data_IF_759215452942
#
_entry.id   IF_759215452942
#
_cell.length_a   1.000
_cell.length_b   1.000
_cell.length_c   1.000
_cell.angle_alpha   90.00
_cell.angle_beta   90.00
_cell.angle_gamma   90.00
#
_symmetry.space_group_name_H-M   'P 1'
#
loop_
_entity.id
_entity.type
_entity.pdbx_description
1 polymer ?
#
# COMPACT_ATOMS: atom_id res chain seq x y z
N UNK A 1 -24.56 -14.47 8.27
CA UNK A 1 -25.13 -14.43 7.24
C UNK A 1 -26.25 -14.26 7.33
N UNK A 2 -26.99 -15.46 7.49
CA UNK A 2 -28.01 -16.06 7.63
C UNK A 2 -29.39 -14.93 8.70
N UNK A 3 -28.83 -14.58 9.74
CA UNK A 3 -29.43 -13.99 10.41
C UNK A 3 -29.90 -12.34 10.51
N UNK A 4 -28.51 -11.88 9.65
CA UNK A 4 -28.78 -10.31 8.83
C UNK A 4 -29.65 -10.41 7.84
N UNK A 5 -29.60 -10.98 6.88
CA UNK A 5 -30.08 -11.09 5.87
C UNK A 5 -31.52 -11.42 6.38
N UNK A 6 -31.98 -12.81 7.16
CA UNK A 6 -33.15 -12.70 7.31
C UNK A 6 -34.03 -11.45 8.18
N UNK A 7 -33.02 -10.72 8.92
CA UNK A 7 -33.67 -9.31 9.52
C UNK A 7 -34.01 -8.46 8.18
N UNK A 8 -33.52 -8.45 7.40
CA UNK A 8 -34.21 -7.70 6.35
C UNK A 8 -34.71 -8.30 4.94
N UNK A 9 -35.31 -9.36 5.45
CA UNK A 9 -36.57 -10.20 4.73
C UNK A 9 -35.72 -11.14 3.94
N UNK A 10 -34.41 -11.45 3.80
CA UNK A 10 -33.68 -12.21 2.65
C UNK A 10 -34.11 -11.47 1.34
N UNK A 11 -34.09 -10.19 1.37
CA UNK A 11 -33.48 -9.25 0.18
C UNK A 11 -31.92 -8.86 0.36
N UNK A 12 -31.04 -8.84 0.13
CA UNK A 12 -29.84 -8.91 -0.17
C UNK A 12 -29.92 -6.79 -0.68
N UNK A 13 -30.79 -6.39 -1.34
CA UNK A 13 -30.91 -4.81 -1.36
C UNK A 13 -31.26 -4.14 -0.07
N UNK A 14 -32.39 -4.85 0.50
CA UNK A 14 -32.45 -4.38 1.63
C UNK A 14 -31.72 -4.11 3.01
N UNK A 15 -30.85 -5.48 3.13
CA UNK A 15 -29.82 -5.61 4.06
C UNK A 15 -28.77 -4.75 3.78
N UNK A 16 -28.31 -4.43 2.24
CA UNK A 16 -27.36 -3.19 2.18
C UNK A 16 -27.40 -2.11 2.34
N UNK A 17 -29.05 -1.69 1.87
CA UNK A 17 -29.48 0.22 2.24
C UNK A 17 -29.80 -0.39 3.87
N UNK A 18 -29.77 -0.78 4.56
CA UNK A 18 -29.96 -1.10 6.16
C UNK A 18 -28.76 -0.81 6.81
N UNK A 19 -27.50 -1.11 6.04
CA UNK A 19 -26.17 -1.02 6.21
C UNK A 19 -25.28 -0.26 6.48
N UNK A 20 -26.37 0.95 5.54
CA UNK A 20 -25.58 2.30 5.07
C UNK A 20 -24.79 2.11 3.98
N UNK A 21 -24.24 1.21 3.04
CA UNK A 21 -23.64 1.51 1.84
C UNK A 21 -24.11 1.29 0.61
N UNK A 22 -24.80 2.38 0.22
CA UNK A 22 -25.68 2.38 -0.94
C UNK A 22 -24.91 2.10 -2.37
N UNK A 23 -23.62 1.82 -2.14
CA UNK A 23 -22.29 1.47 -3.37
C UNK A 23 -22.33 0.34 -3.74
N UNK A 24 -23.09 -0.56 -2.70
CA UNK A 24 -22.92 -2.23 -2.70
C UNK A 24 -24.07 -2.55 -3.34
N UNK A 25 -24.82 -1.57 -4.04
CA UNK A 25 -26.12 -1.46 -4.89
C UNK A 25 -26.21 -1.29 -6.36
N UNK A 26 -25.22 -0.56 -6.27
CA UNK A 26 -25.02 -0.39 -8.26
C UNK A 26 -23.55 -0.17 -8.94
N UNK A 27 -22.42 -0.58 -7.21
CA UNK A 27 -21.03 -0.74 -7.90
C UNK A 27 -20.41 -1.67 -7.16
N UNK A 28 -19.20 -2.10 -8.04
CA UNK A 28 -17.87 -3.07 -7.67
C UNK A 28 -17.65 -2.04 -5.77
N UNK A 29 -17.43 -2.09 -5.08
CA UNK A 29 -16.46 -1.99 -3.80
C UNK A 29 -15.32 -2.65 -4.02
N UNK A 30 -14.21 -2.29 -3.46
CA UNK A 30 -13.02 -2.53 -2.93
C UNK A 30 -12.80 -3.77 -2.00
N UNK A 31 -13.70 -3.80 -1.07
CA UNK A 31 -14.11 -4.89 -0.25
C UNK A 31 -14.91 -6.49 -0.75
N UNK A 32 -15.58 -5.86 -1.64
CA UNK A 32 -16.40 -7.12 -2.32
C UNK A 32 -15.76 -7.63 -3.72
N UNK A 33 -14.60 -7.05 -4.49
CA UNK A 33 -13.55 -7.35 -5.21
C UNK A 33 -12.61 -8.37 -4.31
N UNK A 34 -11.97 -7.78 -2.94
CA UNK A 34 -11.10 -8.57 -2.49
C UNK A 34 -11.67 -10.03 -2.03
N UNK A 35 -13.09 -9.66 -1.37
CA UNK A 35 -13.76 -10.99 -1.03
C UNK A 35 -14.15 -12.06 -1.64
N UNK A 36 -14.50 -11.41 -2.97
CA UNK A 36 -14.70 -12.27 -4.22
C UNK A 36 -13.42 -12.98 -4.85
N UNK A 37 -12.08 -12.15 -4.85
CA UNK A 37 -10.91 -13.08 -4.76
C UNK A 37 -10.91 -14.00 -3.83
N UNK A 38 -10.60 -13.87 -2.56
CA UNK A 38 -10.58 -14.28 -1.46
C UNK A 38 -11.45 -16.19 -1.25
N UNK A 39 -12.73 -15.65 -2.10
CA UNK A 39 -13.58 -17.16 -1.71
C UNK A 39 -13.84 -17.20 -2.97
N UNK A 40 -13.41 -17.18 -4.54
CA UNK A 40 -13.71 -17.72 -5.42
C UNK A 40 -13.26 -19.35 -5.92
N UNK A 41 -13.91 -19.81 -6.45
CA UNK A 41 -13.74 -21.14 -5.91
C UNK A 41 -12.28 -21.84 -6.99
N UNK A 42 -11.73 -22.53 -6.79
CA UNK A 42 -9.92 -22.86 -7.03
C UNK A 42 -9.83 -23.87 -8.43
N UNK A 43 -9.97 -22.72 -9.53
CA UNK A 43 -8.84 -23.49 -10.82
C UNK A 43 -7.70 -22.65 -10.31
N UNK A 44 -6.86 -23.68 -10.62
CA UNK A 44 -5.12 -23.82 -10.88
C UNK A 44 -5.15 -22.07 -11.16
N UNK A 45 -4.78 -21.24 -10.26
CA UNK A 45 -4.28 -19.77 -10.39
C UNK A 45 -5.03 -18.77 -11.57
N UNK A 46 -5.89 -19.33 -11.86
CA UNK A 46 -6.97 -18.54 -12.83
C UNK A 46 -8.05 -17.92 -11.90
N UNK A 47 -8.06 -16.67 -12.27
CA UNK A 47 -9.61 -15.81 -11.84
C UNK A 47 -10.29 -16.92 -12.93
N UNK A 48 -11.86 -17.44 -12.15
CA UNK A 48 -12.84 -18.15 -12.82
C UNK A 48 -13.29 -17.13 -13.82
N UNK A 49 -12.68 -17.89 -15.16
CA UNK A 49 -13.24 -16.82 -16.30
C UNK A 49 -14.10 -17.69 -17.25
N UNK A 50 -14.74 -18.80 -16.80
CA UNK A 50 -15.52 -19.49 -17.76
C UNK A 50 -17.05 -19.04 -17.69
N UNK A 51 -17.31 -17.75 -18.47
CA UNK A 51 -18.63 -17.78 -19.10
C UNK A 51 -17.89 -17.08 -20.57
N UNK A 52 -17.56 -17.97 -21.78
CA UNK A 52 -17.18 -17.58 -22.90
C UNK A 52 -18.43 -17.44 -23.63
N UNK A 53 -18.75 -15.80 -23.51
CA UNK A 53 -19.54 -15.50 -24.91
C UNK A 53 -18.70 -15.49 -25.94
N UNK A 54 -18.92 -16.78 -26.89
CA UNK A 54 -18.58 -16.42 -28.35
C UNK A 54 -19.73 -15.68 -29.11
N UNK A 55 -19.31 -15.27 -30.60
CA UNK A 55 -19.95 -14.52 -30.92
C UNK A 55 -21.51 -15.29 -31.41
N UNK A 56 -21.96 -16.40 -31.09
CA UNK A 56 -23.24 -17.05 -31.98
C UNK A 56 -24.24 -16.66 -30.67
N UNK A 57 -24.85 -15.45 -30.19
CA UNK A 57 -25.21 -15.18 -29.06
C UNK A 57 -27.26 -15.53 -29.34
N UNK A 58 -27.39 -16.89 -29.92
CA UNK A 58 -28.64 -17.65 -29.98
C UNK A 58 -29.10 -18.71 -28.90
N UNK A 59 -27.61 -19.21 -28.39
CA UNK A 59 -27.82 -20.15 -27.56
C UNK A 59 -27.46 -20.09 -26.26
N UNK A 60 -27.85 -19.29 -25.58
CA UNK A 60 -27.40 -18.99 -23.75
C UNK A 60 -28.78 -20.16 -23.32
N UNK A 61 -27.59 -21.83 -23.06
CA UNK A 61 -28.41 -22.47 -22.26
C UNK A 61 -27.72 -22.04 -20.64
N UNK A 62 -28.60 -22.11 -19.74
CA UNK A 62 -28.73 -21.99 -18.72
C UNK A 62 -28.84 -23.30 -18.20
N UNK A 63 -27.82 -23.94 -17.42
CA UNK A 63 -27.86 -25.10 -16.69
C UNK A 63 -29.05 -25.73 -15.84
N UNK A 64 -29.74 -25.93 -16.51
CA UNK A 64 -31.12 -26.31 -15.82
C UNK A 64 -30.59 -27.76 -15.38
N UNK A 65 -29.64 -27.34 -13.65
CA UNK A 65 -29.91 -28.15 -13.08
C UNK A 65 -30.49 -27.51 -11.40
N UNK A 66 -31.23 -27.82 -11.11
CA UNK A 66 -31.73 -27.61 -9.99
C UNK A 66 -30.05 -27.55 -8.83
N UNK A 67 -30.26 -26.07 -8.18
CA UNK A 67 -29.24 -26.12 -7.46
C UNK A 67 -29.82 -27.43 -5.94
N UNK A 68 -29.03 -28.52 -6.26
CA UNK A 68 -28.61 -28.97 -5.12
C UNK A 68 -28.42 -28.40 -4.23
N UNK A 69 -29.15 -28.15 -3.20
CA UNK A 69 -28.22 -27.29 -1.74
C UNK A 69 -26.97 -28.66 -1.61
N UNK A 70 -26.19 -27.50 -1.89
CA UNK A 70 -24.38 -28.36 -1.81
C UNK A 70 -24.94 -28.43 0.27
N UNK A 71 -24.55 -29.44 0.74
CA UNK A 71 -24.02 -29.49 2.02
C UNK A 71 -22.47 -28.01 2.20
N UNK A 72 -23.39 -27.23 3.36
CA UNK A 72 -23.14 -26.08 3.77
C UNK A 72 -21.42 -25.88 2.79
N UNK A 73 -21.75 -24.46 2.80
CA UNK A 73 -20.06 -23.57 1.81
C UNK A 73 -18.99 -23.92 2.33
N UNK A 74 -18.48 -25.21 0.84
CA UNK A 74 -17.42 -25.58 1.08
C UNK A 74 -16.19 -24.08 1.33
N UNK A 75 -15.52 -24.23 2.35
CA UNK A 75 -14.70 -22.92 2.45
C UNK A 75 -14.01 -22.52 3.88
N UNK A 76 -13.11 -21.82 4.28
CA UNK A 76 -12.89 -21.66 5.52
C UNK A 76 -13.75 -20.18 6.05
N UNK A 77 -14.19 -19.82 7.35
CA UNK A 77 -15.36 -19.55 8.06
C UNK A 77 -14.26 -17.77 7.46
N UNK A 78 -15.54 -16.99 7.81
CA UNK A 78 -14.81 -15.65 7.39
C UNK A 78 -16.09 -14.36 8.21
N UNK A 79 -14.47 -13.47 8.76
CA UNK A 79 -15.04 -12.75 9.25
C UNK A 79 -14.47 -11.35 8.46
N UNK A 80 -15.52 -10.58 8.35
CA UNK A 80 -15.46 -9.34 7.25
C UNK A 80 -15.78 -7.96 7.83
N UNK A 81 -14.59 -6.87 8.46
CA UNK A 81 -14.73 -6.06 9.19
C UNK A 81 -14.52 -4.62 8.24
N UNK A 82 -15.94 -4.17 8.19
CA UNK A 82 -16.09 -2.85 7.39
C UNK A 82 -15.93 -1.50 8.39
N UNK A 83 -14.35 -1.14 7.77
CA UNK A 83 -14.07 0.24 8.23
C UNK A 83 -14.34 1.60 8.10
N UNK A 84 -14.92 2.31 8.97
CA UNK A 84 -15.66 3.67 9.12
C UNK A 84 -15.49 4.23 7.41
N UNK A 85 -16.31 4.84 6.92
CA UNK A 85 -16.18 6.02 5.63
C UNK A 85 -15.07 6.81 6.16
N UNK A 86 -15.31 7.66 6.83
CA UNK A 86 -14.27 8.67 7.28
C UNK A 86 -12.82 8.24 7.37
N UNK A 87 -12.49 7.02 8.07
CA UNK A 87 -11.22 6.31 7.86
C UNK A 87 -10.57 6.22 6.59
N UNK A 88 -11.70 5.59 6.18
CA UNK A 88 -11.60 4.86 4.30
C UNK A 88 -10.88 6.20 3.92
N UNK A 89 -11.63 7.20 4.06
CA UNK A 89 -10.99 8.38 3.17
C UNK A 89 -9.75 9.31 3.48
N UNK A 90 -9.56 8.97 4.51
CA UNK A 90 -8.13 9.74 5.03
C UNK A 90 -6.67 9.19 5.15
N UNK A 91 -6.58 7.58 5.07
CA UNK A 91 -6.14 6.57 4.83
C UNK A 91 -4.55 7.04 5.42
N UNK A 92 -4.52 8.01 6.68
CA UNK A 92 -3.09 7.87 7.27
C UNK A 92 -3.28 6.52 8.63
N UNK A 93 -2.14 6.49 9.48
CA UNK A 93 -1.96 5.33 9.51
C UNK A 93 -2.34 5.67 11.25
N UNK A 94 -2.28 6.73 11.75
CA UNK A 94 -3.13 7.30 13.12
C UNK A 94 -4.46 7.05 12.80
N UNK A 95 -5.25 7.71 11.68
CA UNK A 95 -6.52 7.07 11.83
C UNK A 95 -7.20 5.44 11.53
N UNK A 96 -5.98 4.68 11.01
CA UNK A 96 -6.29 3.64 10.59
C UNK A 96 -5.97 2.80 11.93
N UNK A 97 -5.33 2.88 12.55
CA UNK A 97 -4.34 2.19 13.68
C UNK A 97 -5.37 1.51 14.49
N UNK A 98 -6.05 2.37 15.29
CA UNK A 98 -7.16 1.71 16.29
C UNK A 98 -8.39 0.59 15.85
N UNK A 99 -8.89 1.08 14.48
CA UNK A 99 -10.14 0.61 13.64
C UNK A 99 -9.66 -0.55 13.28
N UNK A 100 -8.25 -1.18 12.46
CA UNK A 100 -7.81 -2.31 12.00
C UNK A 100 -6.90 -2.95 13.53
N UNK A 101 -6.52 -2.66 14.00
CA UNK A 101 -6.14 -3.57 14.98
C UNK A 101 -7.66 -3.92 15.99
N UNK A 102 -8.62 -3.10 16.23
CA UNK A 102 -10.18 -3.48 16.79
C UNK A 102 -10.18 -4.86 15.99
N UNK A 103 -10.24 -4.84 14.40
CA UNK A 103 -11.16 -5.48 13.65
C UNK A 103 -10.52 -7.12 13.85
N UNK A 104 -9.16 -7.12 13.82
CA UNK A 104 -7.85 -7.95 13.83
C UNK A 104 -8.50 -8.77 15.64
N UNK A 105 -8.72 -8.20 16.54
CA UNK A 105 -8.84 -8.13 18.16
C UNK A 105 -10.71 -9.17 17.84
N UNK A 106 -11.31 -8.19 16.91
CA UNK A 106 -12.73 -8.85 16.69
C UNK A 106 -13.07 -10.57 16.09
N UNK A 107 -12.07 -10.06 15.20
CA UNK A 107 -12.07 -11.17 14.51
C UNK A 107 -11.16 -12.62 15.23
N UNK A 108 -10.21 -12.25 15.82
CA UNK A 108 -9.97 -13.52 16.74
C UNK A 108 -11.12 -13.90 17.70
N UNK A 109 -11.73 -13.30 18.37
CA UNK A 109 -13.21 -13.48 19.33
C UNK A 109 -14.04 -14.56 18.73
N UNK A 110 -13.98 -14.70 17.50
CA UNK A 110 -14.82 -15.38 16.82
C UNK A 110 -13.78 -16.78 15.99
N UNK A 111 -12.48 -16.90 16.53
CA UNK A 111 -11.89 -17.73 16.26
C UNK A 111 -11.61 -19.15 16.80
N UNK A 112 -12.49 -19.30 18.08
CA UNK A 112 -12.70 -20.12 18.47
C UNK A 112 -13.61 -21.35 18.00
N UNK A 113 -11.83 -22.63 18.05
CA UNK A 113 -12.11 -23.40 17.82
C UNK A 113 -10.77 -24.20 16.75
N UNK A 114 -10.50 -22.63 15.67
CA UNK A 114 -9.95 -22.56 14.86
C UNK A 114 -8.22 -22.75 14.97
N UNK A 115 -7.47 -23.90 14.58
CA UNK A 115 -6.00 -23.91 14.44
C UNK A 115 -5.26 -22.71 13.50
N UNK A 116 -5.77 -22.11 12.57
CA UNK A 116 -5.29 -21.02 12.20
C UNK A 116 -6.09 -19.91 11.86
N UNK A 117 -5.59 -18.57 11.13
CA UNK A 117 -6.47 -17.47 10.93
C UNK A 117 -5.53 -16.71 10.29
N UNK A 118 -6.45 -15.83 8.86
CA UNK A 118 -5.51 -15.42 7.99
C UNK A 118 -5.95 -14.49 8.10
N UNK A 119 -5.96 -12.62 8.35
CA UNK A 119 -6.04 -11.77 8.17
C UNK A 119 -5.75 -10.60 7.52
N UNK A 120 -6.47 -10.44 6.08
CA UNK A 120 -5.73 -9.82 4.80
C UNK A 120 -6.12 -8.47 5.16
N UNK A 121 -5.32 -7.70 5.52
CA UNK A 121 -5.04 -6.04 4.81
C UNK A 121 -4.39 -5.90 3.60
N UNK A 122 -5.84 -5.44 2.88
CA UNK A 122 -5.40 -4.24 1.55
C UNK A 122 -5.44 -2.86 1.90
N UNK A 123 -4.73 -2.97 2.49
CA UNK A 123 -4.41 -1.24 3.17
C UNK A 123 -3.17 -0.71 2.68
N UNK A 124 -3.17 0.55 2.77
CA UNK A 124 -1.48 1.53 2.76
C UNK A 124 -1.71 2.65 3.09
N UNK A 125 -0.38 2.86 3.32
CA UNK A 125 -0.20 4.28 4.48
C UNK A 125 1.13 4.66 4.56
N UNK A 126 1.39 6.32 4.21
CA UNK A 126 3.25 6.20 3.92
C UNK A 126 3.76 7.08 5.11
N UNK A 127 2.63 7.45 6.14
CA UNK A 127 3.06 8.02 7.40
C UNK A 127 3.56 7.31 8.60
N UNK A 128 4.34 7.78 9.16
CA UNK A 128 5.00 6.83 10.46
C UNK A 128 6.70 6.77 10.04
N UNK A 129 6.99 6.20 10.71
CA UNK A 129 8.16 5.86 11.31
C UNK A 129 8.93 5.11 10.36
N UNK A 130 8.48 3.92 9.77
CA UNK A 130 9.32 2.93 8.54
C UNK A 130 10.34 2.30 9.18
N UNK A 131 9.75 1.56 10.61
CA UNK A 131 11.37 1.31 11.32
C UNK A 131 10.77 -0.37 11.72
N UNK A 132 9.39 -0.70 11.96
CA UNK A 132 9.07 -1.45 13.06
C UNK A 132 8.44 -0.70 14.25
N UNK A 133 8.79 0.16 14.40
CA UNK A 133 8.46 0.96 15.60
C UNK A 133 7.16 1.51 15.97
N UNK A 134 6.51 1.48 14.92
CA UNK A 134 4.79 2.11 15.08
C UNK A 134 4.29 1.64 15.88
N UNK A 135 3.23 2.19 16.78
CA UNK A 135 1.90 1.78 17.43
C UNK A 135 1.28 0.40 16.87
N UNK A 136 0.71 0.73 15.42
CA UNK A 136 0.29 -0.29 14.87
C UNK A 136 1.27 -1.18 14.62
N UNK A 137 2.43 -1.21 14.13
CA UNK A 137 3.56 -2.72 13.66
C UNK A 137 3.38 -3.19 15.09
N UNK A 138 3.42 -2.79 16.39
CA UNK A 138 3.96 -3.28 17.79
C UNK A 138 2.28 -3.91 18.10
N UNK A 139 1.31 -3.26 17.52
CA UNK A 139 -0.27 -4.46 18.33
C UNK A 139 -0.48 -4.87 17.44
N UNK A 140 -0.06 -4.76 15.92
CA UNK A 140 -0.37 -6.30 15.29
C UNK A 140 0.65 -7.27 15.82
N UNK A 141 2.16 -7.06 16.09
CA UNK A 141 2.82 -8.27 17.06
C UNK A 141 2.52 -8.73 18.20
N UNK A 142 1.60 -7.59 18.83
CA UNK A 142 1.13 -8.18 20.02
C UNK A 142 0.11 -9.41 20.00
N UNK A 143 -1.02 -8.91 18.72
CA UNK A 143 -2.15 -9.33 18.53
C UNK A 143 -1.75 -10.96 17.82
N UNK A 144 -0.62 -11.20 17.18
CA UNK A 144 -0.37 -12.52 16.61
C UNK A 144 0.22 -13.33 17.91
N UNK A 145 1.37 -12.68 18.70
CA UNK A 145 1.66 -13.36 19.95
C UNK A 145 0.65 -13.62 20.99
N UNK A 146 -0.41 -12.81 21.51
CA UNK A 146 -1.36 -13.19 21.99
C UNK A 146 -2.13 -14.70 21.17
N UNK A 147 -2.68 -14.14 20.20
CA UNK A 147 -3.16 -15.26 19.49
C UNK A 147 -2.55 -16.65 19.47
N UNK A 148 -1.76 -17.03 19.67
CA UNK A 148 -0.73 -17.95 19.77
C UNK A 148 -0.47 -18.47 21.05
N UNK A 149 -0.26 -17.65 22.07
CA UNK A 149 0.06 -17.90 23.45
C UNK A 149 -0.69 -18.06 24.09
N UNK A 150 -2.10 -17.43 23.72
CA UNK A 150 -3.60 -17.42 25.00
C UNK A 150 -4.96 -18.19 24.12
N UNK A 151 -4.50 -18.55 22.76
CA UNK A 151 -6.13 -19.00 22.04
C UNK A 151 -5.05 -20.31 21.18
N UNK A 152 -3.85 -21.12 21.17
CA UNK A 152 -3.23 -21.97 20.91
C UNK A 152 -3.66 -21.70 19.08
N UNK A 153 -3.61 -20.69 18.30
CA UNK A 153 -3.96 -20.22 16.94
C UNK A 153 -2.86 -19.53 16.04
N UNK A 154 -2.59 -20.09 15.18
CA UNK A 154 -1.84 -19.43 13.95
C UNK A 154 -2.41 -18.42 13.24
N UNK A 155 -1.65 -17.63 13.75
CA UNK A 155 -1.93 -16.22 13.22
C UNK A 155 -1.72 -15.27 11.97
N UNK A 156 -1.65 -16.13 11.17
CA UNK A 156 -0.80 -14.98 10.03
C UNK A 156 -1.48 -13.70 9.20
N UNK A 157 -0.92 -12.31 9.24
CA UNK A 157 -1.56 -11.38 8.60
C UNK A 157 -0.19 -10.95 7.43
N UNK A 158 -1.19 -10.66 6.33
CA UNK A 158 -0.93 -10.35 5.33
C UNK A 158 -1.49 -9.12 4.90
N UNK A 159 -0.62 -8.13 4.57
CA UNK A 159 -0.91 -6.98 3.76
C UNK A 159 -0.19 -6.65 2.46
N UNK A 160 -0.74 -5.34 1.90
CA UNK A 160 -0.32 -4.92 0.78
C UNK A 160 0.91 -4.13 0.93
N UNK A 161 2.03 -4.36 -0.37
CA UNK A 161 2.90 -3.63 -0.25
C UNK A 161 2.77 -2.01 -0.57
N UNK A 162 1.21 -1.60 -1.33
CA UNK A 162 1.48 -0.36 -1.52
C UNK A 162 2.10 -0.10 -2.88
N UNK A 163 1.01 0.76 -3.48
CA UNK A 163 0.98 1.28 -4.91
C UNK A 163 1.89 2.81 -4.86
N UNK A 164 2.90 3.09 -4.26
CA UNK A 164 3.37 4.08 -3.61
C UNK A 164 4.67 4.60 -4.71
N UNK A 165 5.29 3.55 -5.09
CA UNK A 165 7.05 3.15 -5.88
C UNK A 165 7.10 4.51 -6.64
N UNK A 166 6.07 4.79 -7.26
CA UNK A 166 6.16 5.51 -8.58
C UNK A 166 5.76 6.98 -8.37
N UNK A 167 5.30 7.59 -6.79
CA UNK A 167 4.87 7.82 -6.97
C UNK A 167 5.68 9.32 -6.09
N UNK A 168 6.71 9.06 -5.73
CA UNK A 168 7.77 10.12 -5.22
C UNK A 168 7.27 10.96 -4.04
N UNK A 169 6.99 9.84 -3.10
CA UNK A 169 5.96 10.60 -1.68
C UNK A 169 7.43 10.06 -0.56
N UNK A 170 8.00 9.57 -0.76
CA UNK A 170 9.24 9.23 -0.16
C UNK A 170 10.96 9.87 -0.85
N UNK A 171 11.95 10.09 0.11
CA UNK A 171 13.35 10.58 -0.09
C UNK A 171 14.00 10.28 1.05
N UNK A 172 15.28 10.70 0.43
CA UNK A 172 16.12 10.36 2.11
C UNK A 172 17.10 11.57 1.81
N UNK A 173 17.71 12.09 2.46
CA UNK A 173 18.93 13.19 2.28
C UNK A 173 19.80 12.73 2.91
N UNK A 174 21.10 12.49 2.52
CA UNK A 174 22.92 12.43 3.39
C UNK A 174 23.03 13.40 3.60
N UNK A 175 23.13 14.43 4.87
CA UNK A 175 23.85 15.46 5.32
C UNK A 175 24.85 15.55 5.57
N UNK A 176 25.62 16.15 4.91
CA UNK A 176 27.32 16.82 5.16
C UNK A 176 27.56 17.96 6.14
N UNK A 177 28.20 17.68 7.20
CA UNK A 177 28.30 18.91 7.95
C UNK A 177 28.89 20.44 7.40
N UNK A 178 28.16 21.27 7.98
CA UNK A 178 28.53 22.89 7.07
C UNK A 178 27.86 22.62 5.90
N UNK A 179 26.67 21.61 5.53
CA UNK A 179 26.96 21.74 3.85
C UNK A 179 24.84 22.14 4.03
N UNK A 180 24.57 22.82 3.43
CA UNK A 180 23.15 23.30 3.25
C UNK A 180 22.61 21.74 1.64
N UNK A 181 21.80 21.07 2.50
CA UNK A 181 21.12 20.51 1.14
C UNK A 181 19.51 20.94 1.31
N UNK A 182 18.83 20.67 -0.14
CA UNK A 182 17.49 20.91 0.01
C UNK A 182 16.60 19.80 -0.86
N UNK A 183 15.72 19.23 0.11
CA UNK A 183 14.38 18.66 -0.29
C UNK A 183 13.28 19.80 -1.07
N UNK A 184 12.62 19.72 -1.90
CA UNK A 184 11.78 20.06 -2.76
C UNK A 184 10.08 19.07 -2.19
N UNK A 185 9.47 19.86 -1.80
CA UNK A 185 7.80 19.29 -1.98
C UNK A 185 6.90 19.75 -2.92
N UNK A 186 6.69 19.21 -3.93
CA UNK A 186 5.79 19.72 -5.09
C UNK A 186 4.42 19.58 -4.65
N UNK A 187 3.70 20.59 -4.24
CA UNK A 187 2.31 20.64 -4.32
C UNK A 187 1.97 20.87 -5.07
N UNK A 188 0.95 20.14 -5.80
CA UNK A 188 -0.04 19.95 -6.97
C UNK A 188 -1.14 21.20 -6.86
N UNK A 189 -1.74 22.02 -7.01
CA UNK A 189 -3.19 22.30 -7.58
C UNK A 189 -4.49 21.18 -7.35
N UNK A 190 -5.19 21.95 -6.65
CA UNK A 190 -6.37 20.45 -6.66
C UNK A 190 -6.75 19.68 -5.32
N UNK A 191 -5.65 20.03 -4.35
CA UNK A 191 -5.99 19.18 -3.50
C UNK A 191 -6.76 19.83 -2.43
N UNK A 192 -8.04 18.82 -2.07
CA UNK A 192 -9.18 19.73 -1.27
C UNK A 192 -8.83 19.37 0.45
N UNK A 193 -7.33 18.75 0.70
CA UNK A 193 -7.28 18.03 1.85
C UNK A 193 -5.78 18.68 2.38
N UNK A 194 -5.99 18.87 4.09
CA UNK A 194 -4.47 19.26 4.10
C UNK A 194 -3.48 18.14 3.77
N UNK A 195 -2.32 18.58 3.73
CA UNK A 195 -0.87 17.49 3.44
C UNK A 195 -0.04 17.46 4.29
N UNK A 196 0.77 16.54 4.25
CA UNK A 196 2.15 16.71 5.48
C UNK A 196 2.81 15.82 5.35
N UNK A 197 3.87 15.86 5.19
CA UNK A 197 5.66 15.77 5.37
C UNK A 197 5.86 15.20 6.73
N UNK A 198 6.28 13.97 6.94
CA UNK A 198 7.17 13.38 7.98
C UNK A 198 8.35 13.55 7.37
N UNK A 199 9.54 14.27 8.32
CA UNK A 199 10.92 14.43 8.36
C UNK A 199 11.92 13.88 9.66
N UNK A 200 12.15 12.47 9.43
CA UNK A 200 12.68 11.22 10.29
C UNK A 200 14.12 11.49 10.29
N UNK A 201 14.70 11.68 11.50
CA UNK A 201 16.30 11.67 12.15
C UNK A 201 16.22 9.97 13.13
N UNK A 202 17.73 9.76 13.03
CA UNK A 202 17.83 8.91 14.26
C UNK A 202 17.82 9.73 15.41
N UNK A 203 17.27 9.03 16.92
CA UNK A 203 17.14 9.04 17.67
C UNK A 203 18.53 9.72 18.67
N UNK A 204 19.55 9.41 18.42
CA UNK A 204 20.89 9.45 18.90
C UNK A 204 21.30 11.05 18.60
N UNK A 205 21.01 10.98 17.44
CA UNK A 205 21.77 11.89 16.94
C UNK A 205 21.15 13.60 17.42
N UNK A 206 21.43 14.87 17.22
CA UNK A 206 21.16 16.03 16.91
C UNK A 206 20.07 16.23 15.70
N UNK A 207 18.75 16.92 15.79
CA UNK A 207 18.22 17.85 14.68
C UNK A 207 19.02 18.10 13.87
N UNK A 208 18.62 18.71 12.60
CA UNK A 208 18.99 19.82 11.60
C UNK A 208 19.01 20.76 11.77
N UNK A 209 19.18 21.99 11.41
CA UNK A 209 18.31 23.39 11.80
C UNK A 209 17.55 23.11 10.20
N UNK A 210 16.45 23.72 10.09
CA UNK A 210 15.38 23.71 9.13
C UNK A 210 14.74 24.78 8.98
N UNK A 211 15.01 25.24 7.24
CA UNK A 211 14.14 26.47 7.07
C UNK A 211 13.43 25.42 5.93
N UNK A 212 12.33 26.52 5.75
CA UNK A 212 11.05 26.32 5.03
C UNK A 212 11.18 27.80 4.37
N UNK A 213 10.85 27.69 2.63
CA UNK A 213 10.19 28.37 1.71
C UNK A 213 8.84 28.11 1.02
N UNK A 214 8.09 28.72 0.90
CA UNK A 214 6.66 28.45 0.41
C UNK A 214 6.85 29.22 -0.94
N UNK A 215 6.52 28.18 -2.56
CA UNK A 215 6.50 29.05 -3.32
C UNK A 215 6.69 30.34 -3.97
N UNK A 216 8.06 30.76 -4.73
CA UNK A 216 7.75 32.27 -4.90
C UNK A 216 8.99 33.05 -3.88
N UNK A 217 8.61 32.14 -2.13
CA UNK A 217 8.93 33.12 -1.25
C UNK A 217 10.78 32.74 -0.51
N UNK A 218 10.59 33.76 -0.01
CA UNK A 218 12.39 33.69 1.13
C UNK A 218 12.26 32.73 2.21
N UNK A 219 13.11 31.42 2.39
CA UNK A 219 13.30 30.99 3.19
C UNK A 219 12.72 31.39 4.61
N UNK A 220 12.56 30.76 5.35
CA UNK A 220 12.07 31.25 7.25
C UNK A 220 13.58 31.06 7.57
N UNK A 221 13.63 31.79 9.50
CA UNK A 221 14.62 31.19 9.93
C UNK A 221 14.81 30.22 10.17
N UNK A 222 16.04 29.72 10.22
CA UNK A 222 16.83 28.38 10.81
C UNK A 222 16.10 28.07 12.20
N UNK A 223 15.31 26.42 11.73
CA UNK A 223 14.10 26.28 12.99
C UNK A 223 15.36 24.97 13.60
N UNK A 224 15.10 25.07 15.13
CA UNK A 224 15.97 24.13 15.65
C UNK A 224 14.64 23.50 16.47
N UNK A 225 15.35 22.46 17.76
CA UNK A 225 14.65 21.28 18.31
C UNK A 225 13.65 22.19 19.40
N UNK A 226 12.58 22.31 19.44
CA UNK A 226 11.58 22.70 20.49
C UNK A 226 10.99 23.56 19.55
N UNK A 227 11.25 24.31 18.49
CA UNK A 227 10.20 25.22 17.63
C UNK A 227 8.93 25.08 17.08
N UNK A 228 8.39 25.56 17.09
CA UNK A 228 7.03 25.50 15.99
C UNK A 228 6.89 27.41 15.10
N UNK A 229 7.16 27.11 13.66
CA UNK A 229 6.66 28.35 12.75
C UNK A 229 5.80 28.18 11.98
N UNK A 230 4.82 28.87 11.77
CA UNK A 230 3.73 29.25 10.98
C UNK A 230 4.02 30.03 9.59
N UNK A 231 3.65 29.73 8.40
CA UNK A 231 3.68 31.20 7.52
C UNK A 231 1.98 31.10 6.64
N UNK A 232 1.76 32.24 6.13
CA UNK A 232 2.57 33.21 6.27
C UNK A 232 2.43 34.37 7.62
N UNK A 233 1.65 33.71 8.60
CA UNK A 233 1.68 34.33 10.21
C UNK A 233 0.81 32.88 10.70
N UNK A 234 0.58 33.02 12.29
CA UNK A 234 -0.04 32.09 13.75
C UNK A 234 -1.28 31.50 13.38
N UNK A 235 -2.15 33.45 12.65
CA UNK A 235 -3.48 33.49 12.85
C UNK A 235 -4.15 32.78 11.37
N UNK A 236 -3.16 33.27 10.57
CA UNK A 236 -3.12 32.92 9.19
C UNK A 236 -3.05 31.57 8.19
N UNK A 237 -2.16 30.70 9.65
CA UNK A 237 -1.23 29.63 8.72
C UNK A 237 -1.72 28.85 7.56
N UNK A 238 -1.27 28.83 6.90
CA UNK A 238 -1.09 27.98 5.82
C UNK A 238 -0.48 26.64 5.98
N UNK A 239 0.92 26.99 6.19
CA UNK A 239 2.23 26.09 6.71
C UNK A 239 2.25 26.20 7.85
N UNK A 240 2.54 24.46 8.63
CA UNK A 240 2.99 25.05 9.86
C UNK A 240 4.58 23.94 9.74
N UNK A 241 5.13 24.35 10.62
CA UNK A 241 6.47 23.25 11.43
C UNK A 241 6.58 22.69 12.52
N UNK A 242 6.34 22.02 12.55
CA UNK A 242 7.03 21.38 14.36
C UNK A 242 8.42 20.89 14.24
N UNK A 243 9.13 21.45 15.18
CA UNK A 243 10.21 20.46 15.73
C UNK A 243 10.46 20.18 17.28
N UNK A 244 9.98 18.62 17.29
CA UNK A 244 10.00 18.86 18.70
C UNK A 244 11.13 18.20 19.39
N UNK A 245 11.64 18.75 20.38
CA UNK A 245 12.70 18.65 21.26
C UNK A 245 12.98 17.37 21.40
N UNK A 246 11.79 16.09 21.88
CA UNK A 246 12.28 15.26 22.46
C UNK A 246 12.36 13.87 21.73
N UNK A 247 12.95 12.91 21.60
CA UNK A 247 12.75 11.86 20.48
C UNK A 247 11.22 10.75 20.92
N UNK A 248 10.92 10.09 20.01
CA UNK A 248 9.90 9.28 19.92
C UNK A 248 10.08 7.79 19.91
N UNK A 249 8.93 6.80 19.91
CA UNK A 249 9.56 6.03 19.30
C UNK A 249 9.38 6.25 17.97
N UNK A 250 11.15 5.17 17.31
CA UNK A 250 11.94 5.02 15.96
C UNK A 250 12.46 6.53 15.64
N UNK A 251 12.80 7.37 16.39
CA UNK A 251 13.46 8.30 16.04
C UNK A 251 13.20 9.96 16.76
N UNK A 252 13.80 10.85 15.84
CA UNK A 252 13.51 12.62 16.38
C UNK A 252 12.77 12.39 14.84
N UNK A 253 11.39 12.88 14.82
CA UNK A 253 10.37 13.49 13.75
C UNK A 253 10.33 14.99 14.12
N UNK A 254 10.66 15.68 12.62
CA UNK A 254 9.95 16.84 12.33
C UNK A 254 8.62 16.85 11.24
N UNK A 255 7.84 17.90 11.68
CA UNK A 255 6.64 17.98 10.67
C UNK A 255 6.02 19.25 10.21
N UNK A 256 5.79 19.04 8.66
CA UNK A 256 5.46 20.10 8.00
C UNK A 256 4.03 19.57 7.73
N UNK A 257 3.07 20.78 7.53
CA UNK A 257 1.80 20.84 7.39
C UNK A 257 1.22 21.67 6.60
N UNK A 258 0.48 21.57 5.39
CA UNK A 258 0.27 22.33 4.85
C UNK A 258 -1.43 21.99 4.77
N UNK A 259 -2.17 23.74 4.49
CA UNK A 259 -3.53 24.01 4.09
C UNK A 259 -3.86 23.23 2.79
N UNK A 260 -5.25 22.92 2.67
CA UNK A 260 -5.39 22.58 1.14
C UNK A 260 -4.96 23.72 0.12
N UNK A 261 -4.52 23.08 -1.27
CA UNK A 261 -4.12 23.91 -2.22
C UNK A 261 -5.46 24.56 -3.09
N UNK A 262 -6.81 23.25 -2.54
CA UNK A 262 -8.02 24.26 -3.42
C UNK A 262 -9.01 24.12 -1.64
N UNK A 263 -9.43 25.13 -1.72
CA UNK A 263 -10.94 25.17 -1.24
C UNK A 263 -12.25 25.69 -1.60
N UNK A 264 -13.26 25.51 -1.11
CA UNK A 264 -14.33 25.83 -1.76
C UNK A 264 -15.31 26.85 -0.77
N UNK A 265 -14.99 27.23 0.34
CA UNK A 265 -15.38 27.97 1.38
C UNK A 265 -15.31 29.64 1.59
N UNK A 266 -15.04 30.50 0.92
CA UNK A 266 -14.64 32.00 1.43
C UNK A 266 -14.19 31.92 2.56
N UNK A 267 -12.73 32.65 2.62
CA UNK A 267 -11.97 32.51 4.15
C UNK A 267 -11.34 31.72 4.20
N UNK A 268 -11.79 30.36 3.65
CA UNK A 268 -10.44 29.19 4.20
C UNK A 268 -9.50 29.46 3.54
N UNK A 269 -8.18 28.80 4.35
CA UNK A 269 -7.08 29.34 3.69
C UNK A 269 -6.37 27.72 2.87
N UNK A 270 -6.30 28.92 1.91
CA UNK A 270 -5.55 27.43 0.66
C UNK A 270 -4.04 28.16 0.82
N UNK A 271 -2.85 26.52 0.75
CA UNK A 271 -1.92 26.92 0.28
C UNK A 271 -1.17 26.63 -1.27
N UNK A 272 -0.26 27.94 -1.47
CA UNK A 272 0.00 27.82 -2.45
C UNK A 272 0.51 26.56 -3.61
N UNK A 273 -0.24 26.28 -4.39
CA UNK A 273 0.71 24.96 -5.21
C UNK A 273 1.78 25.51 -5.81
N UNK A 274 3.04 24.19 -5.83
CA UNK A 274 4.53 24.79 -7.27
C UNK A 274 5.46 24.23 -5.82
N UNK A 275 6.60 24.65 -5.97
CA UNK A 275 7.58 24.08 -5.29
C UNK A 275 7.78 24.71 -3.67
N UNK A 276 7.42 23.53 -2.62
CA UNK A 276 7.76 24.15 -1.52
C UNK A 276 9.26 23.63 -1.48
N UNK A 277 10.49 24.58 -0.66
CA UNK A 277 11.76 23.95 -0.22
C UNK A 277 12.23 24.00 1.25
N UNK A 278 12.35 22.54 1.51
CA UNK A 278 13.05 22.41 2.65
C UNK A 278 14.69 22.51 2.94
N UNK A 279 15.01 23.63 3.19
CA UNK A 279 16.50 23.46 3.32
C UNK A 279 16.88 23.23 4.61
N UNK A 280 18.35 21.72 5.02
CA UNK A 280 18.68 21.27 5.96
C UNK A 280 20.26 21.44 6.10
N UNK A 281 20.60 22.25 7.73
CA UNK A 281 21.72 22.53 7.51
C UNK A 281 22.15 21.19 9.03
N UNK A 282 23.08 20.64 8.88
CA UNK A 282 23.47 19.70 10.18
C UNK A 282 24.86 20.24 10.48
N UNK A 283 25.33 19.63 11.41
CA UNK A 283 26.91 19.82 12.31
C UNK A 283 27.38 18.48 12.43
N UNK A 284 26.63 17.79 12.25
CA UNK A 284 27.11 15.81 12.27
C UNK A 284 26.24 15.34 11.22
N UNK A 285 27.21 14.36 10.35
CA UNK A 285 26.85 13.55 8.96
C UNK A 285 25.43 13.08 10.03
N UNK A 286 24.06 13.08 9.18
CA UNK A 286 22.78 12.57 9.38
C UNK A 286 21.98 12.21 7.90
N UNK A 287 21.55 11.46 7.93
CA UNK A 287 20.80 10.91 7.06
C UNK A 287 19.06 10.98 7.80
N UNK A 288 18.63 12.26 7.16
CA UNK A 288 17.00 12.49 6.74
C UNK A 288 16.21 11.62 5.86
N UNK A 289 15.02 11.05 6.51
CA UNK A 289 13.90 10.62 5.44
C UNK A 289 12.70 11.76 5.18
N UNK A 290 12.36 11.67 4.34
CA UNK A 290 11.02 12.04 4.02
C UNK A 290 9.99 11.35 3.66
N UNK A 291 8.72 11.51 4.28
CA UNK A 291 7.52 10.32 4.07
C UNK A 291 6.43 11.38 4.06
N UNK A 292 6.04 11.75 2.46
CA UNK A 292 4.80 12.43 2.20
C UNK A 292 2.97 11.57 2.51
N UNK A 293 2.68 11.89 3.23
CA UNK A 293 1.45 11.12 3.89
C UNK A 293 0.36 11.20 2.97
N UNK A 294 -0.33 9.72 2.45
CA UNK A 294 -1.20 10.04 1.84
C UNK A 294 -2.96 10.36 2.12
N UNK A 295 -3.22 11.48 1.42
CA UNK A 295 -4.25 12.19 1.27
C UNK A 295 -5.33 12.10 0.31
N UNK A 296 -5.73 10.81 -0.40
CA UNK A 296 -5.94 11.06 -1.63
C UNK A 296 -6.80 9.34 -1.02
N UNK A 297 -7.86 9.37 -1.45
CA UNK A 297 -9.25 7.88 -1.27
C UNK A 297 -8.83 7.23 -1.71
N UNK A 298 -8.48 5.87 -1.45
CA UNK A 298 -8.90 4.72 -1.99
C UNK A 298 -10.18 4.62 -3.41
N UNK A 299 -10.23 3.80 -3.94
CA UNK A 299 -10.55 2.91 -4.96
C UNK A 299 -11.97 3.01 -4.54
N UNK A 300 -13.02 3.32 -5.11
CA UNK A 300 -14.47 3.78 -4.78
C UNK A 300 -14.86 5.48 -4.39
N UNK A 301 -13.67 5.98 -3.99
CA UNK A 301 -13.97 7.28 -3.10
C UNK A 301 -13.82 7.99 -4.01
N UNK A 302 -14.57 9.40 -3.80
CA UNK A 302 -14.90 10.74 -4.48
C UNK A 302 -13.42 11.14 -4.79
N UNK A 303 -13.08 11.24 -6.36
CA UNK A 303 -11.35 11.94 -6.84
C UNK A 303 -11.36 12.83 -5.92
N UNK A 304 -10.39 13.00 -5.91
CA UNK A 304 -9.66 13.94 -4.78
C UNK A 304 -8.33 14.83 -5.36
N UNK A 305 -7.97 15.65 -5.04
CA UNK A 305 -6.51 16.64 -5.41
C UNK A 305 -5.07 14.95 -4.45
N UNK A 306 -4.00 15.03 -5.41
CA UNK A 306 -3.19 14.29 -4.33
C UNK A 306 -2.11 15.74 -3.76
N UNK A 307 -1.24 15.03 -2.72
CA UNK A 307 -0.92 15.44 -1.36
C UNK A 307 0.61 16.41 -2.62
N UNK A 308 1.06 15.69 -3.17
CA UNK A 308 2.36 16.22 -4.28
C UNK A 308 3.31 14.85 -4.61
N UNK A 309 4.72 15.64 -4.68
CA UNK A 309 5.76 14.75 -4.61
C UNK A 309 7.13 15.60 -3.89
N UNK A 310 8.39 14.49 -4.06
CA UNK A 310 9.13 14.93 -3.30
C UNK A 310 10.96 14.55 -4.41
N UNK A 311 11.34 15.74 -4.18
CA UNK A 311 12.28 15.54 -5.02
C UNK A 311 13.90 16.71 -4.37
N UNK A 312 14.86 15.55 -4.16
CA UNK A 312 16.09 15.71 -3.73
C UNK A 312 17.21 16.16 -4.66
N UNK A 313 16.85 16.48 -6.34
CA UNK A 313 17.19 17.48 -6.56
C UNK A 313 16.48 18.38 -7.71
N UNK A 314 17.14 19.69 -7.76
CA UNK A 314 15.88 20.26 -8.90
C UNK A 314 16.17 19.67 -10.15
N UNK A 315 15.08 19.49 -10.81
CA UNK A 315 14.93 18.59 -12.16
C UNK A 315 15.17 19.71 -13.39
N UNK A 316 16.38 19.80 -14.65
CA UNK A 316 16.54 19.93 -15.17
C UNK A 316 15.70 19.21 -16.15
N UNK A 317 14.93 18.40 -16.30
CA UNK A 317 14.17 17.82 -17.27
C UNK A 317 13.25 17.25 -16.88
N UNK A 318 11.85 17.07 -18.51
CA UNK A 318 10.79 17.10 -18.49
C UNK A 318 10.44 15.91 -17.66
N UNK A 319 9.36 15.95 -17.05
CA UNK A 319 8.62 14.48 -16.45
C UNK A 319 8.62 13.45 -17.08
N UNK A 320 8.39 13.56 -18.25
CA UNK A 320 7.80 12.33 -19.23
C UNK A 320 9.50 11.57 -19.57
N UNK A 321 10.48 12.52 -19.38
CA UNK A 321 11.73 11.88 -20.07
C UNK A 321 12.80 10.93 -18.45
N UNK A 322 12.04 11.38 -17.51
CA UNK A 322 12.70 11.33 -16.02
C UNK A 322 12.74 9.90 -15.83
N UNK A 323 13.96 9.14 -15.62
CA UNK A 323 14.26 8.07 -15.63
C UNK A 323 13.99 7.74 -13.89
N UNK A 324 13.07 6.87 -13.52
CA UNK A 324 12.55 6.15 -12.14
C UNK A 324 13.38 6.06 -11.25
N UNK A 325 13.26 6.46 -10.24
CA UNK A 325 14.82 6.13 -8.90
C UNK A 325 14.48 4.65 -9.13
N UNK A 326 15.90 3.60 -8.87
CA UNK A 326 15.75 2.64 -8.81
C UNK A 326 15.10 2.22 -7.51
N UNK A 327 14.63 0.31 -7.31
CA UNK A 327 14.15 -0.03 -6.50
C UNK A 327 14.78 0.06 -5.22
N UNK A 328 14.54 0.24 -4.11
CA UNK A 328 15.09 1.30 -3.04
C UNK A 328 14.58 -0.53 -2.20
N UNK A 329 15.42 -0.68 -1.50
CA UNK A 329 15.23 -1.75 0.10
C UNK A 329 14.27 -1.83 0.96
N UNK A 330 13.23 -2.47 1.42
CA UNK A 330 12.66 -1.84 2.26
C UNK A 330 10.88 -1.19 1.82
N UNK A 331 9.64 -1.21 2.53
CA UNK A 331 8.57 -0.71 2.29
C UNK A 331 8.13 0.65 2.26
N UNK A 332 7.56 1.11 1.46
CA UNK A 332 6.99 2.73 1.57
C UNK A 332 6.25 2.81 2.06
N UNK A 333 4.85 1.38 2.39
CA UNK A 333 4.22 1.44 2.93
C UNK A 333 4.47 1.41 5.00
N UNK A 334 4.05 2.40 5.47
CA UNK A 334 4.70 2.61 6.90
C UNK A 334 3.41 1.44 7.87
N UNK A 335 2.77 0.36 7.40
CA UNK A 335 2.21 -0.49 8.47
C UNK A 335 2.77 -1.81 7.82
N UNK A 336 3.42 -1.77 6.79
CA UNK A 336 4.36 -3.24 6.25
C UNK A 336 5.73 -3.07 6.91
N UNK A 337 6.74 -2.78 7.68
CA UNK A 337 8.02 -2.52 8.29
C UNK A 337 8.16 -3.46 9.47
N UNK A 338 7.17 -3.68 9.55
CA UNK A 338 7.12 -4.70 10.91
C UNK A 338 7.70 -6.43 10.90
N UNK A 339 8.02 -6.89 11.90
CA UNK A 339 8.51 -7.93 12.43
C UNK A 339 8.40 -9.08 11.11
N UNK A 340 9.14 -10.44 10.76
CA UNK A 340 9.11 -11.53 10.04
C UNK A 340 7.44 -12.58 10.13
N UNK A 341 6.77 -12.11 11.33
CA UNK A 341 5.68 -12.62 11.25
C UNK A 341 4.30 -12.15 10.59
N UNK A 342 4.38 -11.03 9.66
CA UNK A 342 3.73 -10.33 8.48
C UNK A 342 4.14 -10.32 7.35
N UNK A 343 3.40 -11.03 6.14
CA UNK A 343 3.79 -10.92 5.03
C UNK A 343 3.31 -10.11 4.32
N UNK A 344 4.38 -9.37 3.75
CA UNK A 344 3.90 -7.94 2.80
C UNK A 344 4.00 -8.70 1.04
N UNK A 345 3.01 -8.14 0.33
CA UNK A 345 2.55 -8.67 -1.24
C UNK A 345 2.38 -7.82 -1.95
N UNK A 346 3.30 -8.32 -2.79
CA UNK A 346 3.52 -7.22 -4.06
C UNK A 346 2.65 -7.96 -5.18
N UNK A 347 2.73 -6.97 -6.36
CA UNK A 347 1.60 -7.32 -7.30
C UNK A 347 3.20 -8.16 -8.44
N UNK A 348 2.26 -8.72 -9.17
CA UNK A 348 2.84 -9.41 -10.63
C UNK A 348 1.89 -9.27 -11.58
N UNK A 349 2.46 -9.41 -13.20
CA UNK A 349 1.71 -9.66 -14.03
C UNK A 349 1.22 -11.31 -13.55
N UNK A 350 -0.23 -11.28 -14.36
CA UNK A 350 -0.35 -13.21 -14.95
C UNK A 350 0.28 -13.31 -16.02
N UNK A 351 0.22 -12.52 -16.83
CA UNK A 351 0.75 -13.36 -18.01
C UNK A 351 2.05 -12.33 -18.46
N UNK A 352 3.06 -12.44 -17.22
CA UNK A 352 4.01 -11.93 -17.93
C UNK A 352 5.23 -12.44 -19.32
N UNK A 353 4.47 -11.19 -20.33
CA UNK A 353 5.32 -11.68 -21.43
C UNK A 353 6.70 -12.30 -20.91
N UNK A 354 6.58 -13.54 -21.43
CA UNK A 354 8.12 -14.03 -21.60
C UNK A 354 8.83 -13.34 -22.52
N UNK A 355 9.37 -12.17 -22.68
CA UNK A 355 10.26 -11.91 -23.64
C UNK A 355 11.61 -12.40 -23.69
N UNK A 356 11.58 -13.27 -25.35
CA UNK A 356 13.10 -13.74 -25.25
C UNK A 356 13.87 -12.99 -25.02
N UNK A 357 14.69 -13.17 -24.20
CA UNK A 357 16.32 -12.54 -24.23
C UNK A 357 16.81 -12.49 -25.65
N UNK A 358 16.42 -11.31 -26.60
CA UNK A 358 17.01 -10.86 -27.62
C UNK A 358 17.97 -10.11 -26.97
N UNK A 359 19.52 -10.66 -27.24
CA UNK A 359 20.54 -10.38 -27.24
C UNK A 359 20.44 -9.06 -28.15
N UNK A 360 20.28 -7.55 -27.77
CA UNK A 360 20.62 -6.43 -28.20
C UNK A 360 21.99 -5.64 -27.86
N UNK A 361 23.00 -6.67 -27.97
CA UNK A 361 24.34 -6.02 -28.06
C UNK A 361 24.63 -5.11 -28.85
N UNK A 362 24.94 -4.26 -28.80
CA UNK A 362 25.37 -3.06 -30.08
C UNK A 362 26.54 -3.41 -30.51
N UNK A 363 25.79 -3.72 -31.96
CA UNK A 363 27.09 -4.50 -33.04
C UNK A 363 28.51 -3.15 -32.58
N UNK A 364 29.73 -4.02 -32.46
CA UNK A 364 31.16 -3.33 -32.08
C UNK A 364 32.14 -4.44 -32.33
N UNK A 365 32.30 -4.59 -33.47
CA UNK A 365 33.93 -5.56 -33.60
C UNK A 365 34.67 -5.91 -32.49
N UNK A 366 34.62 -7.47 -32.98
CA UNK A 366 36.18 -8.19 -32.57
C UNK A 366 36.68 -8.39 -31.23
N UNK A 367 36.40 -9.57 -30.88
CA UNK A 367 38.01 -10.84 -31.31
C UNK A 367 37.44 -11.61 -29.93
N UNK A 368 38.40 -12.79 -30.34
CA UNK A 368 38.35 -14.33 -30.04
C UNK A 368 38.76 -14.76 -28.49
N UNK A 369 37.77 -15.62 -28.39
CA UNK A 369 38.77 -17.32 -27.51
C UNK A 369 38.21 -17.61 -26.23
N UNK A 370 37.55 -18.49 -25.95
CA UNK A 370 37.82 -19.14 -24.67
C UNK A 370 36.53 -20.00 -24.08
N UNK A 371 36.86 -21.33 -24.66
CA UNK A 371 36.15 -22.20 -24.18
C UNK A 371 35.60 -22.86 -22.31
N UNK A 372 34.29 -22.59 -21.57
CA UNK A 372 34.12 -23.22 -20.47
C UNK A 372 33.17 -22.93 -20.42
N UNK A 373 31.63 -23.52 -20.96
CA UNK A 373 30.56 -23.89 -20.17
C UNK A 373 29.88 -25.49 -19.92
N UNK A 374 29.96 -26.28 -19.08
CA UNK A 374 29.50 -27.46 -18.18
C UNK A 374 27.85 -27.22 -18.68
N UNK A 375 26.95 -28.63 -19.02
CA UNK A 375 25.93 -28.86 -19.87
C UNK A 375 24.80 -28.37 -18.85
N UNK A 376 23.42 -27.77 -19.73
CA UNK A 376 22.35 -27.87 -19.31
C UNK A 376 21.23 -28.69 -18.22
N UNK A 377 21.27 -28.40 -17.22
CA UNK A 377 20.02 -28.52 -16.33
C UNK A 377 18.61 -27.97 -16.91
N UNK A 378 17.42 -29.13 -17.12
CA UNK A 378 16.33 -28.99 -17.35
C UNK A 378 15.53 -27.65 -16.64
N UNK A 379 15.59 -26.25 -17.12
CA UNK A 379 15.13 -25.23 -16.32
C UNK A 379 13.83 -25.17 -17.06
N UNK A 380 12.89 -25.60 -15.51
CA UNK A 380 11.44 -24.83 -16.38
C UNK A 380 11.43 -23.84 -16.12
N UNK A 381 10.36 -23.09 -16.77
CA UNK A 381 10.19 -21.63 -16.79
C UNK A 381 9.62 -21.02 -15.90
N UNK A 382 10.75 -20.46 -15.21
CA UNK A 382 10.01 -19.59 -14.11
C UNK A 382 9.58 -18.62 -14.83
N UNK A 383 8.21 -18.35 -14.89
CA UNK A 383 7.10 -17.01 -15.42
C UNK A 383 8.11 -15.92 -14.84
N UNK A 384 7.76 -15.02 -15.04
CA UNK A 384 8.78 -13.45 -14.80
C UNK A 384 8.38 -13.45 -13.61
N UNK A 385 9.17 -13.67 -12.41
CA UNK A 385 8.74 -13.02 -10.51
C UNK A 385 9.07 -11.30 -10.71
N UNK A 386 8.87 -10.58 -11.56
CA UNK A 386 9.68 -9.52 -11.79
C UNK A 386 8.24 -8.32 -11.01
N UNK A 387 8.13 -7.31 -10.12
CA UNK A 387 7.16 -6.47 -9.52
C UNK A 387 6.32 -5.76 -10.34
N UNK A 388 5.43 -5.54 -10.71
CA UNK A 388 4.70 -4.19 -10.83
C UNK A 388 5.18 -3.12 -10.49
N UNK A 389 5.42 -1.87 -11.78
CA UNK A 389 6.21 -0.86 -11.42
C UNK A 389 5.95 -0.04 -10.13
N UNK A 390 4.68 -0.35 -10.06
CA UNK A 390 3.97 0.48 -8.98
C UNK A 390 4.32 -0.12 -7.83
N UNK A 391 4.53 -1.82 -7.50
CA UNK A 391 4.60 -2.38 -6.01
C UNK A 391 5.89 -1.54 -4.99
N UNK A 392 4.87 -1.09 -3.91
CA UNK A 392 5.26 0.03 -2.65
C UNK A 392 6.72 -0.83 -1.94
N UNK A 393 7.54 -0.37 -2.83
CA UNK A 393 8.80 -0.41 -2.05
C UNK A 393 9.94 0.69 -2.05
N UNK A 394 10.60 1.00 -1.48
CA UNK A 394 11.27 2.83 -0.72
C UNK A 394 12.06 2.19 0.50
N UNK A 395 12.57 3.38 1.00
CA UNK A 395 13.45 3.41 2.36
C UNK A 395 12.67 3.07 3.55
N UNK A 396 12.81 2.09 3.81
CA UNK A 396 12.57 1.41 5.36
C UNK A 396 13.97 2.35 6.61
N UNK A 397 13.05 2.98 7.23
CA UNK A 397 14.56 4.30 7.90
C UNK A 397 15.70 2.61 8.53
N UNK A 398 14.72 1.33 9.02
CA UNK A 398 15.64 0.69 10.02
C UNK A 398 14.13 -0.67 10.41
N UNK A 399 14.54 -1.18 11.18
CA UNK A 399 14.22 -2.62 11.69
C UNK A 399 14.48 -3.91 10.63
N UNK A 400 13.34 -4.83 10.66
CA UNK A 400 13.31 -5.87 10.42
C UNK A 400 13.03 -5.53 8.11
N UNK A 401 12.55 -4.40 8.25
CA UNK A 401 12.14 -4.39 6.51
C UNK A 401 13.14 -3.70 6.15
N UNK A 402 14.25 -3.17 6.86
CA UNK A 402 15.79 -2.36 5.81
C UNK A 402 16.06 -3.12 5.93
N UNK A 403 16.38 -4.41 6.01
CA UNK A 403 17.53 -5.74 6.18
C UNK A 403 16.53 -7.10 5.44
N UNK A 404 15.32 -6.93 4.97
CA UNK A 404 14.66 -7.66 4.58
C UNK A 404 14.16 -7.44 2.68
N UNK A 405 13.44 -8.12 1.73
CA UNK A 405 13.20 -7.56 0.75
C UNK A 405 11.67 -6.56 0.87
N UNK A 406 12.11 -5.78 -0.26
CA UNK A 406 10.78 -4.93 -0.19
C UNK A 406 9.71 -5.44 0.35
N UNK A 407 9.34 -6.81 -0.25
CA UNK A 407 7.71 -7.79 -0.33
C UNK A 407 8.34 -9.12 -0.21
N UNK A 408 7.78 -9.64 0.89
CA UNK A 408 8.08 -11.41 0.78
C UNK A 408 7.42 -12.01 -0.44
N UNK A 409 6.25 -12.00 -0.64
CA UNK A 409 5.91 -12.20 -1.71
C UNK A 409 5.36 -11.59 -3.39
N UNK A 410 5.23 -12.08 -4.23
CA UNK A 410 4.68 -11.41 -5.53
C UNK A 410 3.12 -12.48 -5.67
N UNK A 411 2.27 -11.67 -5.78
CA UNK A 411 1.14 -12.33 -6.63
C UNK A 411 0.51 -11.79 -7.31
N UNK A 412 -0.42 -12.12 -8.28
CA UNK A 412 -0.80 -11.54 -9.71
C UNK A 412 -1.33 -10.44 -9.24
N UNK A 413 -2.08 -9.29 -9.85
CA UNK A 413 -2.39 -7.90 -9.42
C UNK A 413 -2.95 -7.20 -10.95
N UNK A 414 -2.25 -7.65 -11.78
CA UNK A 414 -2.52 -7.23 -13.41
C UNK A 414 -2.48 -8.39 -14.61
N UNK A 415 -3.73 -8.12 -15.18
CA UNK A 415 -3.51 -9.99 -16.16
C UNK A 415 -2.09 -10.00 -17.29
N UNK A 416 -2.44 -8.50 -17.63
CA UNK A 416 -1.32 -7.89 -18.48
C UNK A 416 -0.53 -6.09 -18.86
N UNK A 417 0.18 -6.41 -19.50
CA UNK A 417 0.61 -4.38 -19.59
C UNK A 417 -0.33 -4.22 -20.51
N UNK A 418 -1.33 -4.91 -21.40
CA UNK A 418 -2.35 -4.32 -22.33
C UNK A 418 -3.45 -4.92 -21.75
N UNK A 419 -3.82 -5.04 -20.46
CA UNK A 419 -5.02 -5.55 -20.05
C UNK A 419 -4.39 -5.55 -18.58
N UNK A 420 -4.76 -4.11 -18.19
CA UNK A 420 -4.43 -3.63 -16.68
C UNK A 420 -5.84 -4.51 -15.75
N UNK A 421 -5.31 -4.92 -14.31
CA UNK A 421 -6.24 -5.03 -13.38
C UNK A 421 -6.23 -6.65 -13.60
N UNK A 422 -7.15 -7.49 -12.50
CA UNK A 422 -7.85 -8.77 -12.55
C UNK A 422 -9.28 -8.66 -12.64
N UNK A 423 -10.12 -8.93 -13.17
CA UNK A 423 -11.43 -9.47 -13.35
C UNK A 423 -11.91 -9.91 -12.09
N UNK A 424 -12.90 -9.07 -11.17
CA UNK A 424 -13.60 -9.41 -10.09
C UNK A 424 -14.90 -10.76 -10.23
N UNK A 425 -15.34 -11.56 -9.86
CA UNK A 425 -16.49 -12.51 -9.37
C UNK A 425 -17.71 -11.54 -10.01
N UNK A 426 -17.96 -10.49 -10.41
CA UNK A 426 -18.99 -10.25 -10.97
C UNK A 426 -20.29 -9.99 -10.14
N UNK A 427 -21.15 -8.91 -10.64
CA UNK A 427 -22.12 -8.41 -9.86
C UNK A 427 -23.43 -8.59 -10.25
N UNK A 428 -24.60 -8.10 -9.18
CA UNK A 428 -26.21 -8.40 -9.77
C UNK A 428 -26.67 -7.54 -11.27
N UNK A 429 -25.92 -7.00 -11.46
CA UNK A 429 -26.34 -5.89 -12.60
C UNK A 429 -25.13 -6.96 -14.07
N UNK A 430 -25.04 -8.37 -13.89
CA UNK A 430 -24.14 -8.76 -14.63
C UNK A 430 -22.44 -8.14 -15.10
N UNK A 431 -22.16 -7.06 -14.28
CA UNK A 431 -21.22 -6.48 -14.94
C UNK A 431 -19.91 -6.78 -14.28
N UNK A 432 -18.61 -7.10 -15.07
CA UNK A 432 -17.22 -7.50 -14.41
C UNK A 432 -16.41 -6.85 -14.46
N UNK A 433 -15.81 -5.86 -13.86
CA UNK A 433 -14.95 -4.55 -13.55
C UNK A 433 -13.57 -5.47 -13.45
N UNK A 434 -12.55 -4.48 -13.67
CA UNK A 434 -11.08 -5.01 -13.41
C UNK A 434 -10.24 -4.29 -12.11
N UNK A 435 -9.88 -4.55 -11.12
CA UNK A 435 -8.78 -3.67 -10.81
C UNK A 435 -7.89 -4.38 -10.44
N UNK A 436 -7.06 -3.24 -10.35
CA UNK A 436 -5.08 -3.69 -10.23
C UNK A 436 -4.80 -3.32 -8.63
N UNK A 437 -3.00 -3.06 -8.47
CA UNK A 437 -3.03 -3.18 -7.47
C UNK A 437 -2.47 -3.98 -6.42
N UNK A 438 -1.86 -3.61 -5.55
CA UNK A 438 -1.06 -4.85 -4.70
C UNK A 438 -2.45 -5.33 -3.41
N UNK A 439 -3.05 -4.78 -3.12
CA UNK A 439 -4.35 -4.72 -2.76
C UNK A 439 -5.07 -6.00 -3.60
N UNK A 440 -5.11 -6.31 -4.52
CA UNK A 440 -5.40 -7.48 -5.39
C UNK A 440 -5.03 -8.64 -4.81
N UNK A 441 -3.03 -8.50 -5.12
CA UNK A 441 -2.54 -9.61 -4.82
C UNK A 441 -2.72 -10.27 -3.47
N UNK A 442 -3.15 -9.72 -1.99
CA UNK A 442 -2.96 -9.76 -0.68
C UNK A 442 -4.79 -10.79 -0.83
N UNK A 443 -5.41 -11.03 -1.27
CA UNK A 443 -6.44 -12.14 -0.92
C UNK A 443 -6.19 -13.55 -1.85
N UNK A 444 -5.02 -13.18 -3.30
CA UNK A 444 -4.47 -14.24 -4.03
C UNK A 444 -3.28 -14.53 -3.35
N UNK A 445 -2.89 -14.31 -2.36
CA UNK A 445 -1.77 -14.85 -1.45
C UNK A 445 -2.53 -15.75 -0.36
N UNK A 446 -3.21 -14.97 0.53
CA UNK A 446 -4.14 -15.33 1.16
C UNK A 446 -4.56 -16.65 1.71
N UNK A 447 -5.10 -16.65 0.01
CA UNK A 447 -5.64 -18.41 -0.28
C UNK A 447 -4.50 -19.28 -0.59
N UNK A 448 -3.61 -19.52 -0.74
CA UNK A 448 -2.59 -20.19 -0.57
C UNK A 448 -2.30 -20.66 0.75
N UNK A 449 -2.23 -19.97 1.93
CA UNK A 449 -2.38 -20.04 3.20
C UNK A 449 -3.67 -20.86 3.93
N UNK A 450 -4.36 -20.94 3.44
CA UNK A 450 -6.10 -21.17 3.87
C UNK A 450 -6.10 -22.43 3.01
N UNK A 451 -5.52 -23.10 1.98
CA UNK A 451 -5.68 -24.41 1.55
C UNK A 451 -4.99 -25.56 2.60
N UNK A 452 -5.48 -26.90 2.14
CA UNK A 452 -5.05 -27.65 2.70
C UNK A 452 -3.41 -28.23 2.20
N UNK A 453 -2.44 -27.71 3.64
CA UNK A 453 -1.07 -27.94 3.25
C UNK A 453 -0.68 -29.39 2.92
N UNK A 454 -0.33 -29.18 1.46
CA UNK A 454 -0.23 -30.94 1.55
C UNK A 454 1.10 -31.34 2.56
N UNK A 455 1.25 -32.69 2.90
CA UNK A 455 1.27 -32.76 4.03
C UNK A 455 3.07 -32.29 3.96
N UNK A 456 3.70 -32.32 5.45
CA UNK A 456 4.90 -31.94 5.20
C UNK A 456 5.79 -33.37 5.28
N UNK A 457 6.29 -33.58 4.28
CA UNK A 457 7.68 -34.12 4.80
C UNK A 457 8.41 -34.16 5.48
N UNK A 458 8.25 -35.27 6.56
CA UNK A 458 9.59 -34.99 7.86
C UNK A 458 10.36 -35.30 7.40
N UNK A 459 10.92 -33.97 7.78
CA UNK A 459 12.87 -34.11 7.64
C UNK A 459 13.46 -35.76 7.93
N UNK A 460 14.78 -35.84 7.63
CA UNK A 460 15.18 -36.82 6.40
C UNK A 460 14.55 -39.02 7.14
#
# INVERSE_FOLDING_TARGET
MNDWLARAGHDPAAAYARWGDEQLLRRTSHGAHILGLLLGRAGEGRPPYEVTIGPDATSVSFPERPTQASAGPAGPDLVFVQLPRAVRSTVSRAALTPWVLEGIAHGLQHAAGARRAVTTLSLESYDGPHDGSSLFEAGVQALIEQARDRQQLELGVVLAAGNAHQRQVAAYLDLVPGQTHELQWEAVPGCERAAWLELWCPADQPLPDLQVAAPGQEPSQALGAGEVWAWPSRDTAVCAVLVPSAPRAGGRLMWVRLAPTQVFQPGEPAAPCGVWRLRFTSHVPLRVHAYLARVWPGPGGKPAGRQGRLWVRASQTSDLQRALPPPQSGSINGMACGGPDVTVVGGRWLHALTTPATDATPSGLNAQGGENDPPDQPGGSSGSQTPVPYTGCGPARGGWRARAPAVDVLAPSEDSRALPGVRSMGHLEASTPRMGGTSVAVPLHARTLLGPQQPETPPP
#
